data_IF_581527633893
#
_entry.id   IF_581527633893
#
_cell.length_a   1.000
_cell.length_b   1.000
_cell.length_c   1.000
_cell.angle_alpha   90.00
_cell.angle_beta   90.00
_cell.angle_gamma   90.00
#
_symmetry.space_group_name_H-M   'P 1'
#
loop_
_entity.id
_entity.type
_entity.pdbx_description
1 polymer ?
#
# COMPACT_ATOMS: atom_id res chain seq x y z
N UNK A 1 6.07 22.35 2.89
CA UNK A 1 5.50 21.22 4.41
C UNK A 1 3.78 21.67 3.73
N UNK A 2 2.75 21.02 2.99
CA UNK A 2 1.42 21.58 2.99
C UNK A 2 1.08 21.08 4.20
N UNK A 3 0.77 21.73 5.14
CA UNK A 3 -0.25 22.18 6.44
C UNK A 3 -1.37 21.80 5.87
N UNK A 4 -1.64 20.67 6.03
CA UNK A 4 -3.03 20.35 6.01
C UNK A 4 -4.01 20.54 6.78
N UNK A 5 -5.08 21.70 7.08
CA UNK A 5 -5.69 22.36 7.62
C UNK A 5 -6.55 21.15 8.38
N UNK A 6 -6.95 22.00 9.69
CA UNK A 6 -7.75 21.03 10.87
C UNK A 6 -9.29 20.34 9.93
N UNK A 7 -9.29 21.10 8.52
CA UNK A 7 -10.83 21.09 7.83
C UNK A 7 -10.08 20.14 6.98
N UNK A 8 -9.49 19.64 6.31
CA UNK A 8 -9.05 18.93 5.42
C UNK A 8 -9.12 17.38 6.04
N UNK A 9 -9.25 16.96 7.63
CA UNK A 9 -9.23 16.27 7.91
C UNK A 9 -10.52 15.75 8.47
N UNK A 10 -11.52 17.13 8.62
CA UNK A 10 -13.19 16.98 9.18
C UNK A 10 -13.90 16.89 7.65
N UNK A 11 -13.39 16.66 6.72
CA UNK A 11 -14.29 16.16 5.41
C UNK A 11 -14.68 14.79 5.69
N UNK A 12 -15.98 14.47 6.20
CA UNK A 12 -16.47 13.26 6.78
C UNK A 12 -15.25 12.45 5.94
N UNK A 13 -14.41 11.05 6.14
CA UNK A 13 -14.46 10.16 5.14
C UNK A 13 -14.99 9.47 4.64
N UNK A 14 -16.38 9.89 3.89
CA UNK A 14 -17.40 9.21 3.75
C UNK A 14 -17.02 8.93 2.23
N UNK A 15 -15.76 9.51 1.80
CA UNK A 15 -15.12 9.20 0.28
C UNK A 15 -13.86 8.58 0.54
N UNK A 16 -14.09 6.99 1.00
CA UNK A 16 -13.18 6.74 0.74
C UNK A 16 -12.01 6.52 -0.01
N UNK A 17 -10.84 6.79 -0.41
CA UNK A 17 -9.39 6.65 -1.43
C UNK A 17 -10.21 5.41 -1.98
N UNK A 18 -10.84 5.61 -3.59
CA UNK A 18 -11.58 5.03 -5.02
C UNK A 18 -11.11 3.10 -4.78
N UNK A 19 -10.15 2.46 -4.07
CA UNK A 19 -9.54 1.85 -4.37
C UNK A 19 -10.33 0.67 -2.96
N UNK A 20 -10.28 1.06 -1.26
CA UNK A 20 -10.79 0.98 -0.84
C UNK A 20 -12.66 0.90 -0.90
N UNK A 21 -13.43 2.00 -1.42
CA UNK A 21 -14.43 1.54 -1.81
C UNK A 21 -15.07 1.22 -2.46
N UNK A 22 -14.07 0.69 -3.46
CA UNK A 22 -14.65 -0.58 -4.73
C UNK A 22 -14.58 -1.88 -3.85
N UNK A 23 -13.39 -2.34 -3.41
CA UNK A 23 -12.83 -3.53 -2.14
C UNK A 23 -14.32 -3.56 -1.22
N UNK A 24 -14.95 -2.00 -0.60
CA UNK A 24 -15.83 -2.48 0.12
C UNK A 24 -17.07 -2.66 -0.40
N UNK A 25 -17.40 -1.96 -1.51
CA UNK A 25 -19.07 -2.31 -2.20
C UNK A 25 -19.07 -3.42 -2.81
N UNK A 26 -18.01 -4.29 -2.91
CA UNK A 26 -17.82 -5.54 -3.73
C UNK A 26 -17.62 -6.67 -2.68
N UNK A 27 -17.03 -7.14 -1.66
CA UNK A 27 -16.99 -7.90 -1.18
C UNK A 27 -17.66 -7.24 0.64
N UNK A 28 -18.66 -8.31 0.65
CA UNK A 28 -19.65 -8.56 2.54
C UNK A 28 -18.27 -8.71 3.50
N UNK A 29 -18.57 -7.95 4.69
CA UNK A 29 -17.58 -7.96 5.95
C UNK A 29 -17.48 -9.57 5.97
N UNK A 30 -18.75 -10.73 5.93
CA UNK A 30 -18.59 -11.80 6.39
C UNK A 30 -17.77 -12.81 4.93
N UNK A 31 -17.58 -12.56 3.95
CA UNK A 31 -16.69 -12.99 2.42
C UNK A 31 -15.32 -12.32 2.92
N UNK A 32 -14.86 -11.23 3.99
CA UNK A 32 -14.01 -11.06 3.77
C UNK A 32 -13.44 -11.92 5.29
N UNK A 33 -14.44 -12.60 5.94
CA UNK A 33 -13.75 -13.16 7.49
C UNK A 33 -14.16 -14.77 6.81
N UNK A 34 -14.31 -15.03 5.37
CA UNK A 34 -14.49 -16.52 5.12
C UNK A 34 -13.49 -16.77 3.53
N UNK A 35 -11.91 -16.58 3.72
CA UNK A 35 -11.57 -17.23 2.91
C UNK A 35 -11.72 -16.25 1.27
N UNK A 36 -10.66 -15.29 0.99
CA UNK A 36 -10.24 -15.14 -0.25
C UNK A 36 -9.90 -15.50 -1.16
N UNK A 37 -11.47 -15.61 -1.99
CA UNK A 37 -11.10 -15.49 -3.80
C UNK A 37 -12.20 -13.90 -3.67
N UNK A 38 -11.48 -13.01 -4.35
CA UNK A 38 -12.49 -11.94 -4.86
C UNK A 38 -12.28 -11.80 -6.36
N UNK A 39 -12.88 -12.02 -6.86
CA UNK A 39 -13.47 -11.54 -7.76
C UNK A 39 -13.94 -10.25 -8.01
N UNK A 40 -13.67 -9.51 -8.75
CA UNK A 40 -13.98 -8.09 -9.18
C UNK A 40 -14.68 -8.27 -10.09
N UNK A 41 -16.26 -7.99 -10.46
CA UNK A 41 -17.06 -8.22 -10.99
C UNK A 41 -16.66 -7.35 -12.54
N UNK A 42 -16.39 -7.36 -13.40
CA UNK A 42 -15.98 -6.76 -15.10
C UNK A 42 -14.42 -6.47 -15.11
N UNK A 43 -13.73 -7.72 -14.25
CA UNK A 43 -12.19 -7.28 -14.28
C UNK A 43 -11.25 -7.96 -13.94
N UNK A 44 -9.83 -8.33 -14.04
CA UNK A 44 -9.16 -9.20 -13.31
C UNK A 44 -8.93 -9.28 -11.97
N UNK A 45 -8.97 -10.66 -11.73
CA UNK A 45 -8.35 -10.69 -10.02
C UNK A 45 -6.88 -10.11 -9.99
N UNK A 46 -7.55 -9.17 -8.61
CA UNK A 46 -6.43 -8.37 -8.26
C UNK A 46 -5.50 -10.11 -7.66
N UNK A 47 -4.54 -11.30 -8.35
CA UNK A 47 -4.05 -11.82 -8.01
C UNK A 47 -2.70 -11.30 -6.79
N UNK A 48 -3.38 -10.91 -5.93
CA UNK A 48 -2.62 -10.50 -4.79
C UNK A 48 -3.71 -11.94 -3.92
N UNK A 49 -2.09 -12.94 -3.76
CA UNK A 49 -2.65 -14.12 -3.84
C UNK A 49 -3.05 -14.47 -2.43
N UNK A 50 -4.67 -14.66 -2.76
CA UNK A 50 -5.39 -15.31 -1.23
C UNK A 50 -5.69 -14.01 -0.90
N UNK A 51 -5.67 -12.78 -0.79
CA UNK A 51 -5.87 -11.82 0.22
C UNK A 51 -6.05 -10.73 0.26
N UNK A 52 -7.05 -10.07 0.69
CA UNK A 52 -7.28 -8.42 0.82
C UNK A 52 -6.37 -7.28 0.61
N UNK A 53 -6.25 -6.66 0.27
CA UNK A 53 -6.21 -5.24 -0.07
C UNK A 53 -6.05 -4.31 0.80
N UNK A 54 -5.37 -3.79 2.00
CA UNK A 54 -5.22 -3.55 3.44
C UNK A 54 -4.42 -2.46 3.74
N UNK A 55 -4.53 -1.68 4.79
CA UNK A 55 -3.37 -0.88 5.39
C UNK A 55 -2.98 0.64 4.21
N UNK A 56 -4.35 1.41 3.64
CA UNK A 56 -3.55 2.24 3.07
C UNK A 56 -2.97 3.67 3.64
N UNK A 57 -1.79 3.81 2.59
CA UNK A 57 -1.23 5.22 3.31
C UNK A 57 -1.32 6.19 2.27
N UNK A 58 -1.22 7.24 2.41
CA UNK A 58 -1.05 8.37 1.59
C UNK A 58 0.23 9.59 1.81
N UNK A 59 1.10 9.21 1.03
CA UNK A 59 2.35 10.66 0.80
C UNK A 59 1.60 11.17 -0.22
N UNK A 60 2.16 12.68 -0.09
CA UNK A 60 2.30 13.85 -1.06
C UNK A 60 3.55 14.41 -1.04
N UNK A 61 4.06 14.04 -2.56
CA UNK A 61 4.81 14.77 -3.22
C UNK A 61 4.98 15.22 -4.30
N UNK A 62 5.63 16.58 -4.56
CA UNK A 62 5.44 17.15 -5.64
C UNK A 62 4.73 17.26 -6.65
N UNK A 63 3.80 17.11 -6.18
CA UNK A 63 2.47 17.50 -7.30
C UNK A 63 1.72 16.15 -7.53
N UNK A 64 2.47 15.11 -6.79
CA UNK A 64 1.61 13.98 -7.03
C UNK A 64 0.90 13.41 -5.40
N UNK A 65 0.21 12.49 -5.19
CA UNK A 65 -0.44 11.37 -4.40
C UNK A 65 0.15 10.40 -4.83
N UNK A 66 0.75 9.42 -3.36
CA UNK A 66 1.56 8.15 -3.77
C UNK A 66 0.59 7.51 -2.52
N UNK A 67 -0.11 6.23 -3.07
CA UNK A 67 -1.00 5.55 -2.11
C UNK A 67 -0.31 4.15 -2.65
N UNK A 68 0.17 3.94 -0.86
CA UNK A 68 0.68 2.71 -0.85
C UNK A 68 -0.81 1.76 -0.10
N UNK A 69 -0.36 0.25 -0.16
CA UNK A 69 -1.55 -0.65 0.70
C UNK A 69 -0.30 -1.95 0.50
N UNK A 70 -0.68 -2.46 0.98
CA UNK A 70 -0.59 -4.06 1.44
C UNK A 70 -1.19 -4.78 1.11
N UNK A 71 -0.77 -6.13 0.34
CA UNK A 71 -1.15 -6.97 -0.15
C UNK A 71 -1.02 -8.36 0.45
N UNK A 72 -1.60 -9.53 0.77
CA UNK A 72 -1.64 -10.90 0.93
C UNK A 72 -1.19 -10.85 2.32
N UNK A 73 -1.10 -11.83 2.88
CA UNK A 73 -1.16 -12.14 4.79
C UNK A 73 0.30 -11.91 5.31
N UNK A 74 -0.45 -11.11 6.63
CA UNK A 74 0.60 -10.75 7.52
C UNK A 74 0.16 -11.72 8.46
N UNK A 75 1.18 -11.53 9.41
CA UNK A 75 0.87 -11.90 10.84
C UNK A 75 1.35 -13.82 10.92
N UNK A 76 1.94 -14.00 10.03
CA UNK A 76 2.34 -15.64 10.09
C UNK A 76 3.96 -15.65 10.15
N UNK A 77 4.10 -14.86 11.00
CA UNK A 77 6.02 -14.78 10.73
C UNK A 77 7.29 -15.42 9.64
N UNK A 78 7.24 -16.31 9.48
CA UNK A 78 8.12 -17.01 8.11
C UNK A 78 6.68 -17.19 7.08
N UNK A 79 5.95 -17.18 7.48
CA UNK A 79 4.89 -17.50 6.39
C UNK A 79 4.01 -16.45 5.98
N UNK A 80 4.49 -15.13 6.02
CA UNK A 80 3.92 -13.98 5.83
C UNK A 80 4.25 -13.92 4.26
N UNK A 81 3.29 -13.55 3.49
CA UNK A 81 3.50 -13.20 2.02
C UNK A 81 3.15 -11.80 1.67
N UNK A 82 2.96 -11.08 2.87
CA UNK A 82 2.41 -9.83 2.89
C UNK A 82 3.66 -9.08 2.32
N UNK A 83 3.66 -7.98 1.37
CA UNK A 83 3.88 -6.82 0.31
C UNK A 83 3.57 -5.32 0.67
N UNK A 84 4.23 -5.26 0.46
CA UNK A 84 3.76 -3.26 0.07
C UNK A 84 3.15 -2.86 -1.89
N UNK A 85 2.89 -2.82 -1.64
CA UNK A 85 2.59 -1.50 -3.35
C UNK A 85 2.01 -0.72 -3.49
N UNK A 86 2.86 0.19 -4.68
CA UNK A 86 1.57 1.29 -4.52
C UNK A 86 1.64 2.13 -5.97
N UNK A 87 0.43 3.12 -6.20
CA UNK A 87 0.65 3.73 -7.40
C UNK A 87 0.61 5.67 -6.76
N UNK A 88 0.71 6.20 -8.03
CA UNK A 88 0.33 7.54 -8.14
C UNK A 88 -0.96 8.34 -8.31
N UNK A 89 -1.16 9.63 -8.25
CA UNK A 89 -2.15 10.20 -8.88
C UNK A 89 -1.92 11.97 -8.75
N UNK A 90 -2.26 12.45 -9.56
CA UNK A 90 -2.63 13.76 -8.78
C UNK A 90 -3.59 14.56 -8.36
N UNK A 91 -4.54 13.57 -8.01
CA UNK A 91 -5.87 14.13 -7.43
C UNK A 91 -5.74 13.08 -5.92
N UNK A 92 -6.19 13.40 -4.98
CA UNK A 92 -5.98 12.27 -3.66
C UNK A 92 -7.28 11.95 -3.99
N UNK A 93 -8.18 11.72 -4.20
CA UNK A 93 -8.98 10.67 -4.88
C UNK A 93 -8.75 10.10 -6.08
N UNK A 94 -7.74 9.87 -6.88
CA UNK A 94 -7.48 9.02 -7.70
C UNK A 94 -7.64 9.48 -9.23
N UNK A 95 -7.83 9.16 -10.35
CA UNK A 95 -7.18 7.34 -9.91
C UNK A 95 -5.97 7.01 -9.73
N UNK A 96 -5.42 6.41 -9.40
CA UNK A 96 -3.90 5.94 -8.53
C UNK A 96 -3.77 4.94 -9.65
N UNK A 97 -2.36 5.11 -10.42
CA UNK A 97 -1.94 4.03 -11.70
C UNK A 97 -0.60 3.68 -11.04
N UNK A 98 -0.01 3.02 -11.41
CA UNK A 98 1.71 2.40 -11.56
C UNK A 98 2.48 2.88 -12.39
N UNK A 99 3.42 2.15 -12.21
CA UNK A 99 4.45 2.60 -13.11
C UNK A 99 4.12 2.09 -14.66
N UNK A 100 3.47 1.02 -14.91
CA UNK A 100 3.08 0.71 -16.04
C UNK A 100 1.34 1.14 -17.10
N UNK A 101 0.79 2.39 -16.48
CA UNK A 101 -0.20 3.02 -16.44
C UNK A 101 -1.58 2.20 -15.82
N UNK A 102 -1.57 1.25 -15.32
CA UNK A 102 -2.61 0.58 -14.94
C UNK A 102 -3.18 0.97 -13.81
N UNK A 103 -4.64 0.92 -13.82
CA UNK A 103 -5.61 1.61 -12.66
C UNK A 103 -5.29 0.35 -11.04
N UNK A 104 -4.86 1.27 -10.12
CA UNK A 104 -5.04 0.34 -8.71
C UNK A 104 -6.36 -0.21 -8.62
N UNK A 105 -7.01 0.04 -9.01
CA UNK A 105 -8.37 -0.15 -8.68
C UNK A 105 -9.04 -1.52 -9.82
N UNK A 106 -7.92 -1.74 -10.76
CA UNK A 106 -7.68 -2.80 -11.46
C UNK A 106 -7.14 -3.58 -11.58
N UNK A 107 -6.25 -3.82 -10.38
CA UNK A 107 -4.96 -4.63 -10.29
C UNK A 107 -3.94 -3.99 -10.54
N UNK A 108 -3.61 -3.00 -10.55
CA UNK A 108 -2.53 -2.26 -10.71
C UNK A 108 -1.41 -2.53 -9.46
N UNK A 109 -0.39 -1.95 -9.49
CA UNK A 109 0.68 -1.25 -7.87
C UNK A 109 1.89 -2.04 -8.35
N UNK A 110 2.26 -0.83 -8.23
CA UNK A 110 3.83 -1.14 -8.44
C UNK A 110 4.80 -1.97 -7.29
N UNK A 111 5.26 -2.71 -6.75
CA UNK A 111 5.79 -3.81 -6.03
C UNK A 111 7.02 -2.40 -5.34
N UNK A 112 6.62 -1.78 -4.07
CA UNK A 112 7.75 -1.17 -3.53
C UNK A 112 8.90 -2.29 -2.34
N UNK A 113 8.37 -3.00 -1.65
CA UNK A 113 8.55 -4.10 -1.15
C UNK A 113 8.02 -5.39 -0.74
N UNK A 114 8.47 -6.58 -0.69
CA UNK A 114 8.21 -7.51 -0.97
C UNK A 114 9.14 -8.52 -0.02
N UNK A 115 9.01 -10.10 0.30
CA UNK A 115 9.92 -10.46 0.56
C UNK A 115 11.31 -10.56 0.42
N UNK A 116 12.24 -10.44 0.85
CA UNK A 116 14.15 -9.99 0.43
C UNK A 116 14.88 -11.34 1.13
N UNK A 117 15.74 -11.22 0.65
CA UNK A 117 16.82 -12.09 1.88
C UNK A 117 16.97 -12.17 3.25
N UNK A 118 16.37 -11.32 3.68
CA UNK A 118 16.60 -10.82 5.21
C UNK A 118 15.40 -11.29 5.74
N UNK A 119 14.36 -10.78 5.13
CA UNK A 119 12.85 -10.22 5.56
C UNK A 119 11.65 -11.13 5.03
N UNK A 120 10.24 -11.45 5.87
CA UNK A 120 9.28 -11.81 5.34
C UNK A 120 8.50 -10.74 6.01
N UNK A 121 7.39 -10.36 5.00
CA UNK A 121 5.93 -9.59 5.50
C UNK A 121 6.27 -8.34 5.28
N UNK A 122 6.57 -7.74 4.21
CA UNK A 122 6.91 -6.02 4.46
C UNK A 122 5.66 -5.28 4.31
N UNK A 123 5.11 -5.22 4.91
CA UNK A 123 4.00 -4.47 4.91
C UNK A 123 3.11 -3.31 6.03
N UNK A 124 1.79 -2.87 6.13
CA UNK A 124 1.57 -2.03 6.87
C UNK A 124 1.88 -0.70 7.20
N UNK A 125 2.47 0.06 5.99
CA UNK A 125 3.32 0.92 5.92
C UNK A 125 2.79 2.19 6.36
N UNK A 126 3.79 3.21 6.66
CA UNK A 126 3.38 4.91 6.71
C UNK A 126 4.78 5.42 6.12
N UNK A 127 4.75 6.37 4.86
CA UNK A 127 5.74 7.30 4.67
C UNK A 127 5.87 8.36 5.35
N UNK A 128 6.99 9.00 6.06
CA UNK A 128 6.57 10.08 5.95
C UNK A 128 8.38 10.90 5.44
N UNK A 129 8.19 12.21 5.71
CA UNK A 129 9.38 13.17 5.24
C UNK A 129 9.78 13.88 6.67
N UNK A 130 11.14 13.38 7.12
CA UNK A 130 12.17 14.04 8.30
C UNK A 130 13.21 14.82 7.75
N UNK A 131 13.75 15.86 7.66
CA UNK A 131 14.52 16.75 7.77
C UNK A 131 14.81 16.71 5.81
N UNK A 132 14.43 16.77 5.02
CA UNK A 132 14.24 16.79 3.66
C UNK A 132 14.15 15.22 3.20
N UNK A 133 14.48 14.34 4.01
CA UNK A 133 14.38 12.95 3.45
C UNK A 133 13.03 12.56 3.65
N UNK A 134 12.60 11.67 2.86
CA UNK A 134 11.37 10.86 2.74
C UNK A 134 12.03 9.18 3.41
N UNK A 135 10.86 8.75 4.25
CA UNK A 135 11.62 7.41 4.61
C UNK A 135 10.27 6.33 4.47
N UNK A 136 10.12 5.56 4.20
CA UNK A 136 9.05 4.23 4.11
C UNK A 136 9.74 3.25 5.81
N UNK A 137 8.44 3.25 6.49
CA UNK A 137 8.32 2.46 7.50
C UNK A 137 7.03 1.41 7.70
N UNK A 138 7.70 0.18 8.20
CA UNK A 138 7.30 -1.27 8.31
C UNK A 138 7.13 -1.57 9.33
N UNK A 139 6.42 -2.61 9.25
CA UNK A 139 6.64 -3.89 10.50
C UNK A 139 7.41 -5.02 8.87
N UNK A 140 8.43 -6.04 9.33
CA UNK A 140 8.71 -7.17 8.86
C UNK A 140 9.18 -8.23 9.66
N UNK A 141 9.23 -9.30 9.36
CA UNK A 141 9.97 -10.61 10.01
C UNK A 141 10.92 -10.92 9.59
N UNK A 142 11.45 -10.61 10.36
CA UNK A 142 13.15 -11.34 10.19
C UNK A 142 13.87 -12.77 10.38
N UNK A 143 14.03 -12.80 9.00
CA UNK A 143 14.17 -14.70 8.99
C UNK A 143 15.11 -14.88 9.82
N UNK A 144 16.76 -14.82 10.19
CA UNK A 144 17.56 -15.48 10.72
C UNK A 144 17.21 -15.05 12.29
N UNK A 145 16.22 -14.20 13.08
CA UNK A 145 15.93 -14.27 14.41
C UNK A 145 14.19 -14.86 13.84
N UNK A 146 14.14 -16.27 14.03
CA UNK A 146 12.43 -17.35 13.77
C UNK A 146 11.48 -16.43 13.67
N UNK A 147 11.87 -15.37 12.59
CA UNK A 147 10.36 -14.48 11.90
C UNK A 147 10.36 -13.52 12.95
N UNK A 148 10.79 -13.41 14.33
CA UNK A 148 10.52 -12.12 14.87
C UNK A 148 9.90 -10.61 14.54
N UNK A 149 9.20 -10.13 14.19
CA UNK A 149 8.79 -9.00 14.37
C UNK A 149 9.68 -7.96 14.64
N UNK A 150 9.81 -6.96 13.66
CA UNK A 150 10.62 -5.86 14.03
C UNK A 150 10.42 -4.34 12.23
N UNK A 151 10.85 -3.32 13.02
CA UNK A 151 10.44 -2.10 12.46
C UNK A 151 11.30 -2.59 11.38
N UNK A 152 11.29 -1.97 10.42
CA UNK A 152 11.44 -2.02 9.05
C UNK A 152 11.14 -0.56 8.56
N UNK A 153 12.69 0.51 8.24
CA UNK A 153 12.45 2.10 7.74
C UNK A 153 13.65 2.11 6.81
N UNK A 154 13.67 2.26 5.82
CA UNK A 154 14.50 2.41 4.60
C UNK A 154 13.80 3.72 4.00
N UNK A 155 14.76 4.78 3.60
CA UNK A 155 14.95 5.72 2.80
C UNK A 155 14.05 5.29 1.46
N UNK A 156 13.33 6.46 1.09
CA UNK A 156 12.90 6.43 -0.29
C UNK A 156 13.51 7.62 -1.29
N UNK A 157 13.72 7.62 -1.97
CA UNK A 157 13.82 8.54 -3.32
C UNK A 157 13.21 8.61 -4.49
N UNK A 158 13.08 9.76 -5.01
CA UNK A 158 12.41 9.96 -6.76
C UNK A 158 13.19 10.04 -7.53
N UNK A 159 12.60 8.98 -8.87
CA UNK A 159 13.42 9.44 -10.03
C UNK A 159 13.07 11.09 -10.69
N UNK A 160 13.59 11.10 -12.14
CA UNK A 160 13.23 12.34 -12.40
C UNK A 160 11.88 12.21 -12.92
N UNK A 161 10.73 11.09 -13.25
CA UNK A 161 9.57 10.82 -13.29
C UNK A 161 8.50 10.86 -12.63
N UNK A 162 9.37 11.30 -11.48
CA UNK A 162 8.43 10.68 -10.18
C UNK A 162 8.16 10.02 -9.22
N UNK A 163 8.68 9.01 -10.18
CA UNK A 163 8.82 7.27 -8.68
C UNK A 163 9.72 6.67 -7.85
N UNK A 164 9.20 6.12 -7.45
CA UNK A 164 9.80 5.89 -6.30
C UNK A 164 10.83 4.65 -6.41
N UNK A 165 12.26 5.15 -6.10
CA UNK A 165 13.09 4.59 -5.94
C UNK A 165 13.58 4.11 -4.56
N UNK A 166 13.62 2.63 -4.11
CA UNK A 166 14.16 2.07 -3.14
C UNK A 166 15.95 2.12 -3.51
N UNK A 167 17.07 2.28 -2.25
CA UNK A 167 18.00 1.73 -2.42
C UNK A 167 18.43 0.50 -2.26
#
# INVERSE_FOLDING_TARGET
>A
MVKLSKDDFRTPMSKPVTIARRVDRRISLKEMNNEANYTVEGGNVIEAGENAIEAPFILYNDGYYYLFVSFDYCCRGQASTYKTVYGRSKKVTGPYVDKDGKRMEYGGGTLLYGPDDEHFGIGHCSAYEFDGKHYFISHAYVKNQNGAAKLFIRPITFDKDGWIVCP
#
